data_IF_944078181292
#
_entry.id   IF_944078181292
#
_cell.length_a   1.000
_cell.length_b   1.000
_cell.length_c   1.000
_cell.angle_alpha   90.00
_cell.angle_beta   90.00
_cell.angle_gamma   90.00
#
_symmetry.space_group_name_H-M   'P 1'
#
loop_
_entity.id
_entity.type
_entity.pdbx_description
1 polymer ?
#
# COMPACT_ATOMS: atom_id res chain seq x y z
N UNK A 1 3.89 8.21 -17.71
CA UNK A 1 4.29 9.38 -17.66
C UNK A 1 5.44 9.37 -16.51
N UNK A 2 5.65 7.88 -15.96
CA UNK A 2 7.49 7.90 -15.32
C UNK A 2 8.38 8.34 -16.12
N UNK A 3 8.85 7.91 -17.27
CA UNK A 3 9.72 8.59 -18.13
C UNK A 3 9.28 9.52 -18.14
N UNK A 4 8.22 10.40 -18.69
CA UNK A 4 8.15 11.48 -19.12
C UNK A 4 8.75 13.07 -17.56
N UNK A 5 8.79 12.26 -16.19
CA UNK A 5 8.56 12.72 -15.20
C UNK A 5 10.57 13.09 -15.31
N UNK A 6 10.89 11.60 -15.64
CA UNK A 6 12.69 11.39 -15.37
C UNK A 6 13.04 12.81 -16.61
N UNK A 7 12.62 12.68 -17.60
CA UNK A 7 13.23 13.74 -18.71
C UNK A 7 12.50 15.32 -18.53
N UNK A 8 12.32 15.62 -17.52
CA UNK A 8 11.26 16.64 -16.74
C UNK A 8 10.28 16.91 -17.92
N UNK A 9 9.87 16.90 -18.07
CA UNK A 9 8.49 17.00 -18.95
C UNK A 9 6.90 16.37 -18.08
N UNK A 10 7.35 17.53 -17.61
CA UNK A 10 6.29 17.03 -16.25
C UNK A 10 4.90 17.82 -16.24
N UNK A 11 4.84 18.31 -17.35
CA UNK A 11 3.16 18.67 -17.87
C UNK A 11 2.52 17.84 -18.29
N UNK A 12 3.43 17.24 -19.54
CA UNK A 12 2.72 16.05 -19.97
C UNK A 12 2.86 14.81 -19.34
N UNK A 13 3.80 14.65 -18.59
CA UNK A 13 3.61 13.23 -17.37
C UNK A 13 1.80 13.75 -16.49
N UNK A 14 2.02 14.56 -15.84
CA UNK A 14 0.53 14.47 -15.29
C UNK A 14 -0.92 14.73 -15.64
N UNK A 15 -0.73 15.35 -17.10
CA UNK A 15 -1.48 15.00 -18.15
C UNK A 15 -1.64 13.07 -18.19
N UNK A 16 -0.47 12.62 -18.28
CA UNK A 16 -0.92 11.39 -18.64
C UNK A 16 -1.59 10.54 -17.59
N UNK A 17 -1.20 10.93 -16.38
CA UNK A 17 -1.48 10.66 -15.00
C UNK A 17 -3.35 11.23 -14.93
N UNK A 18 -3.51 12.17 -15.57
CA UNK A 18 -4.65 12.63 -15.06
C UNK A 18 -5.61 11.97 -15.94
N UNK A 19 -5.46 11.53 -17.19
CA UNK A 19 -6.22 10.39 -18.31
C UNK A 19 -6.17 9.18 -17.56
N UNK A 20 -5.35 8.58 -17.21
CA UNK A 20 -4.99 7.07 -16.39
C UNK A 20 -6.29 7.29 -15.06
N UNK A 21 -6.02 8.01 -14.40
CA UNK A 21 -7.24 8.51 -13.66
C UNK A 21 -8.76 8.58 -13.72
N UNK A 22 -9.06 9.04 -14.85
CA UNK A 22 -10.32 9.53 -15.73
C UNK A 22 -10.79 8.19 -16.29
N UNK A 23 -9.76 7.54 -16.90
CA UNK A 23 -9.96 6.24 -17.89
C UNK A 23 -10.61 5.20 -16.95
N UNK A 24 -9.26 5.00 -16.12
CA UNK A 24 -9.40 3.84 -15.52
C UNK A 24 -9.31 3.95 -14.08
N UNK A 25 -9.79 4.65 -13.45
CA UNK A 25 -9.73 4.60 -11.95
C UNK A 25 -8.36 4.72 -11.07
N UNK A 26 -7.15 4.62 -11.79
CA UNK A 26 -6.28 4.47 -11.06
C UNK A 26 -4.59 5.89 -11.13
N UNK A 27 -5.08 6.00 -10.23
CA UNK A 27 -4.04 7.03 -9.56
C UNK A 27 -2.87 6.78 -9.46
N UNK A 28 -1.52 6.98 -9.92
CA UNK A 28 -0.24 6.92 -10.06
C UNK A 28 0.57 7.79 -9.88
N UNK A 29 1.31 8.94 -8.72
CA UNK A 29 2.07 9.41 -9.29
C UNK A 29 3.09 9.51 -10.22
N UNK A 30 3.71 10.22 -11.51
CA UNK A 30 4.71 10.24 -12.28
C UNK A 30 6.21 9.67 -11.39
N UNK A 31 6.25 10.47 -10.19
CA UNK A 31 7.25 10.72 -9.74
C UNK A 31 7.89 9.32 -9.00
N UNK A 32 6.65 8.29 -8.49
CA UNK A 32 6.78 7.32 -7.93
C UNK A 32 8.37 6.39 -8.28
N UNK A 33 8.42 5.68 -7.36
CA UNK A 33 10.01 4.70 -7.99
C UNK A 33 9.09 3.51 -7.93
N UNK A 34 8.61 2.54 -9.35
CA UNK A 34 8.51 1.59 -9.36
C UNK A 34 9.60 0.36 -9.91
N UNK A 35 9.74 -0.75 -9.58
CA UNK A 35 10.67 -1.37 -10.21
C UNK A 35 9.52 -2.88 -10.67
N UNK A 36 10.29 -3.45 -11.38
CA UNK A 36 9.94 -4.40 -12.34
C UNK A 36 9.21 -5.56 -11.80
N UNK A 37 8.43 -6.51 -12.47
CA UNK A 37 7.56 -7.41 -12.21
C UNK A 37 6.79 -7.28 -11.09
N UNK A 38 5.81 -6.04 -11.53
CA UNK A 38 4.79 -5.67 -10.05
C UNK A 38 3.65 -6.05 -10.85
N UNK A 39 2.66 -6.97 -9.78
CA UNK A 39 1.97 -7.07 -10.30
C UNK A 39 0.38 -6.02 -9.81
N UNK A 40 -0.26 -5.46 -10.82
CA UNK A 40 -1.64 -4.61 -10.32
C UNK A 40 -2.88 -5.54 -10.58
N UNK A 41 -3.53 -6.30 -9.91
CA UNK A 41 -4.36 -6.80 -9.97
C UNK A 41 -5.83 -6.28 -10.06
N UNK A 42 -6.86 -6.49 -11.02
CA UNK A 42 -7.92 -5.49 -10.96
C UNK A 42 -7.87 -3.99 -11.27
N UNK A 43 -6.95 -3.13 -10.49
CA UNK A 43 -6.87 -2.34 -10.39
C UNK A 43 -7.16 -0.84 -10.22
N UNK A 44 -8.20 -0.79 -10.45
CA UNK A 44 -9.78 0.21 -9.54
C UNK A 44 -9.41 0.58 -8.88
N UNK A 45 -9.09 1.75 -8.44
CA UNK A 45 -8.75 2.78 -7.36
C UNK A 45 -7.76 2.80 -6.74
N UNK A 46 -6.68 2.16 -7.30
CA UNK A 46 -5.21 1.88 -6.88
C UNK A 46 -5.00 3.66 -6.18
N UNK A 47 -4.03 3.84 -5.61
CA UNK A 47 -3.56 5.00 -5.52
C UNK A 47 -2.13 5.28 -5.16
N UNK A 48 -1.47 5.62 -6.05
CA UNK A 48 -0.02 5.26 -5.55
C UNK A 48 0.98 7.43 -5.51
N UNK A 49 1.41 7.31 -4.12
CA UNK A 49 1.76 8.72 -3.82
C UNK A 49 3.26 9.04 -4.70
N UNK A 50 3.51 10.76 -4.41
CA UNK A 50 4.45 10.85 -5.16
C UNK A 50 5.95 10.02 -4.60
N UNK A 51 6.08 10.14 -3.69
CA UNK A 51 7.31 9.40 -3.10
C UNK A 51 7.52 8.10 -2.48
N UNK A 52 6.44 7.36 -3.14
CA UNK A 52 6.60 6.11 -2.90
C UNK A 52 7.57 5.09 -3.59
N UNK A 53 8.37 4.20 -2.74
CA UNK A 53 9.26 3.26 -3.18
C UNK A 53 8.45 1.86 -3.34
N UNK A 54 8.66 1.35 -5.04
CA UNK A 54 8.10 -0.37 -4.83
C UNK A 54 9.08 -0.99 -5.72
N UNK A 55 9.71 -2.15 -5.09
CA UNK A 55 10.49 -2.80 -5.05
C UNK A 55 10.07 -4.10 -6.05
N UNK A 56 10.66 -5.13 -6.70
CA UNK A 56 10.02 -6.10 -7.68
C UNK A 56 9.78 -6.92 -6.81
N UNK A 57 8.42 -7.86 -7.43
CA UNK A 57 7.77 -8.79 -7.30
C UNK A 57 6.90 -8.63 -6.48
N UNK A 58 6.10 -7.24 -6.15
CA UNK A 58 5.07 -7.18 -5.44
C UNK A 58 3.82 -6.84 -6.08
N UNK A 59 2.92 -7.36 -5.32
CA UNK A 59 1.39 -7.92 -5.44
C UNK A 59 0.64 -6.81 -4.83
N UNK A 60 -0.25 -5.60 -5.56
CA UNK A 60 -1.07 -4.78 -5.52
C UNK A 60 -2.40 -5.27 -6.32
N UNK A 61 -3.45 -5.36 -4.67
CA UNK A 61 -5.32 -5.43 -5.23
C UNK A 61 -6.08 -3.73 -5.84
N UNK A 62 -7.33 -4.19 -6.12
CA UNK A 62 -7.51 -2.65 -6.39
C UNK A 62 -8.27 -2.52 -5.01
N UNK A 63 -8.38 -0.84 -4.71
CA UNK A 63 -8.72 0.15 -3.95
C UNK A 63 -7.61 0.52 -2.41
N UNK A 64 -5.92 -0.17 -2.89
CA UNK A 64 -4.96 0.09 -2.65
C UNK A 64 -4.30 1.73 -2.61
N UNK A 65 -4.43 2.35 -1.33
CA UNK A 65 -3.99 3.39 -0.94
C UNK A 65 -2.50 3.37 -0.28
N UNK A 66 -1.52 3.68 -0.95
CA UNK A 66 -0.46 4.05 -0.84
C UNK A 66 0.29 5.91 -0.37
N UNK A 67 -0.65 6.21 0.86
CA UNK A 67 -0.44 7.55 1.03
C UNK A 67 0.24 8.22 1.70
N UNK A 68 0.37 9.70 2.02
CA UNK A 68 1.18 10.60 3.03
C UNK A 68 0.16 10.80 4.12
N UNK A 69 1.26 10.98 5.23
CA UNK A 69 0.38 11.63 6.21
C UNK A 69 0.89 12.99 6.63
N UNK A 70 -0.04 13.68 6.85
CA UNK A 70 0.37 15.21 7.00
C UNK A 70 0.86 16.24 5.45
N UNK A 71 1.05 17.40 6.19
CA UNK A 71 2.05 18.55 5.16
C UNK A 71 3.46 18.33 4.96
N UNK A 72 4.11 17.10 5.36
CA UNK A 72 5.44 16.80 5.46
C UNK A 72 6.11 17.11 3.74
N UNK A 73 6.95 17.87 3.83
CA UNK A 73 7.37 17.80 2.12
C UNK A 73 8.49 16.90 2.34
N UNK A 74 9.37 16.28 1.10
CA UNK A 74 9.96 15.43 0.99
C UNK A 74 9.37 13.98 1.27
N UNK A 75 10.40 13.02 1.56
CA UNK A 75 9.80 11.65 1.90
C UNK A 75 8.75 11.41 3.16
N UNK A 76 7.40 10.99 2.62
CA UNK A 76 5.84 10.95 2.93
C UNK A 76 5.16 9.65 2.52
N UNK A 77 5.64 9.03 1.49
CA UNK A 77 4.79 7.96 1.70
C UNK A 77 5.52 6.65 1.41
N UNK A 78 4.98 5.83 1.70
CA UNK A 78 5.37 4.39 1.96
C UNK A 78 6.34 3.73 1.18
N UNK A 79 7.75 2.92 1.55
CA UNK A 79 8.34 1.73 0.70
C UNK A 79 7.97 0.82 0.96
N UNK A 80 7.61 0.00 -0.22
CA UNK A 80 6.94 -1.67 -0.18
C UNK A 80 8.39 -2.13 -0.85
N UNK A 81 8.79 -3.22 0.11
CA UNK A 81 9.71 -4.24 -0.15
C UNK A 81 9.81 -5.12 -1.13
N UNK A 82 10.57 -5.75 -1.82
CA UNK A 82 10.38 -7.17 -2.27
C UNK A 82 9.17 -8.40 -2.19
N UNK A 83 8.15 -8.77 -2.94
CA UNK A 83 7.27 -9.64 -2.44
C UNK A 83 6.65 -9.46 -1.67
N UNK A 84 6.90 -8.37 -1.15
CA UNK A 84 5.09 -7.79 -0.57
C UNK A 84 3.66 -7.70 -1.05
N UNK A 85 3.08 -8.71 -0.41
CA UNK A 85 1.76 -8.54 -0.70
C UNK A 85 0.56 -7.56 -0.57
N UNK A 86 -0.51 -6.40 -1.25
CA UNK A 86 -0.59 -5.44 -0.31
C UNK A 86 -2.19 -5.75 -0.96
N UNK A 87 -3.43 -6.89 -0.35
CA UNK A 87 -4.45 -7.29 -0.64
C UNK A 87 -5.48 -5.60 -0.67
N UNK A 88 -6.64 -6.10 -1.23
CA UNK A 88 -7.60 -5.00 -1.74
C UNK A 88 -8.19 -4.04 -0.72
N UNK A 89 -8.72 -2.91 -0.98
CA UNK A 89 -8.93 -1.90 -0.34
C UNK A 89 -8.34 -1.69 1.30
N UNK A 90 -6.65 -1.88 0.98
CA UNK A 90 -5.76 -1.72 1.86
C UNK A 90 -5.58 0.14 1.92
N UNK A 91 -4.93 0.89 3.34
CA UNK A 91 -4.38 1.92 3.31
C UNK A 91 -3.18 1.49 4.08
N UNK A 92 -2.42 2.69 3.28
CA UNK A 92 -0.73 2.48 3.80
C UNK A 92 -0.14 3.90 4.20
N UNK A 93 -0.42 4.85 5.16
CA UNK A 93 -0.06 5.51 5.59
C UNK A 93 1.04 6.23 5.82
N UNK A 94 2.19 7.13 5.08
CA UNK A 94 3.36 8.04 5.87
C UNK A 94 4.66 7.30 5.43
N UNK A 95 5.27 8.07 6.19
CA UNK A 95 7.24 7.10 5.52
C UNK A 95 7.51 6.29 6.21
N UNK A 96 6.79 4.69 5.86
CA UNK A 96 6.58 3.90 6.68
C UNK A 96 7.32 2.73 5.69
N UNK A 97 7.86 1.71 6.33
CA UNK A 97 8.13 0.56 5.25
C UNK A 97 7.23 -1.10 5.86
N UNK A 98 6.93 -1.71 4.46
CA UNK A 98 6.48 -2.95 4.66
C UNK A 98 7.52 -3.58 4.23
N UNK A 99 8.05 -4.44 5.05
CA UNK A 99 8.68 -5.64 4.85
C UNK A 99 8.92 -6.21 3.34
N UNK A 100 10.30 -6.77 3.84
CA UNK A 100 10.40 -8.02 2.41
C UNK A 100 9.31 -9.50 2.38
N UNK A 101 8.44 -9.95 1.80
CA UNK A 101 7.30 -10.77 1.61
C UNK A 101 6.41 -10.51 2.72
N UNK A 102 6.47 -9.32 3.48
CA UNK A 102 5.53 -9.36 4.37
C UNK A 102 3.89 -9.04 3.56
N UNK A 103 2.92 -9.43 3.89
CA UNK A 103 1.52 -9.28 3.46
C UNK A 103 0.68 -8.20 4.47
N UNK A 104 -0.28 -7.32 3.79
CA UNK A 104 -1.38 -6.65 4.68
C UNK A 104 -2.37 -6.97 3.98
N UNK A 105 -3.53 -7.59 4.91
CA UNK A 105 -4.53 -8.45 4.79
C UNK A 105 -5.38 -7.27 4.22
N UNK A 106 -6.85 -7.75 3.08
CA UNK A 106 -7.70 -6.64 2.90
C UNK A 106 -8.12 -5.61 3.59
N UNK A 107 -8.32 -4.77 3.39
CA UNK A 107 -9.28 -3.58 4.36
C UNK A 107 -8.36 -3.01 5.31
N UNK A 108 -7.44 -3.57 5.63
CA UNK A 108 -6.36 -2.68 6.84
C UNK A 108 -5.79 -1.28 6.62
N UNK A 109 -5.84 -0.81 7.41
CA UNK A 109 -5.43 0.63 8.16
C UNK A 109 -4.11 0.28 8.41
N UNK A 110 -2.63 0.59 7.70
CA UNK A 110 -1.44 0.52 7.96
C UNK A 110 -0.75 1.87 8.17
N UNK A 111 -0.35 2.08 9.71
CA UNK A 111 0.28 3.04 10.42
C UNK A 111 1.61 2.91 11.10
N UNK A 112 2.49 2.18 10.94
CA UNK A 112 3.70 1.41 11.29
C UNK A 112 4.21 0.86 10.32
N UNK A 113 5.53 0.34 10.99
CA UNK A 113 6.24 -0.40 10.11
C UNK A 113 5.64 -1.72 10.13
N UNK A 114 6.03 -2.68 8.99
CA UNK A 114 5.70 -4.32 8.84
C UNK A 114 6.83 -4.86 8.72
N UNK A 115 7.60 -5.65 9.61
CA UNK A 115 8.98 -6.57 9.17
C UNK A 115 8.73 -7.63 8.26
N UNK A 116 9.63 -7.90 7.92
CA UNK A 116 9.62 -9.24 6.54
C UNK A 116 9.07 -10.44 6.96
N UNK A 117 8.24 -10.73 6.42
CA UNK A 117 7.67 -12.17 6.21
C UNK A 117 6.49 -11.91 8.03
N UNK A 118 5.88 -10.76 7.79
CA UNK A 118 4.89 -10.70 8.48
C UNK A 118 3.27 -10.07 7.58
N UNK A 119 2.62 -11.06 8.79
CA UNK A 119 0.99 -10.81 8.07
C UNK A 119 0.32 -10.11 8.92
N UNK A 120 0.45 -8.51 8.34
CA UNK A 120 -1.01 -8.04 9.42
C UNK A 120 -2.61 -7.77 8.77
N UNK A 121 -3.05 -7.37 9.89
CA UNK A 121 -4.57 -7.04 9.52
C UNK A 121 -5.07 -6.59 10.64
N UNK A 122 -6.38 -5.49 10.49
CA UNK A 122 -7.44 -4.79 11.20
C UNK A 122 -6.88 -3.32 10.86
N UNK A 123 -8.13 -2.65 11.55
CA UNK A 123 -7.80 -0.88 11.61
C UNK A 123 -7.65 -0.12 13.09
N UNK A 124 -6.46 0.04 13.40
CA UNK A 124 -5.14 -0.13 12.77
C UNK A 124 -4.79 -1.62 12.78
N UNK A 125 -4.23 -1.73 11.94
CA UNK A 125 -3.46 -3.12 11.69
C UNK A 125 -2.37 -3.42 12.42
N UNK A 126 -2.84 -5.19 12.58
CA UNK A 126 -1.56 -5.51 13.89
C UNK A 126 -0.87 -6.73 13.13
N UNK A 127 -0.38 -7.03 13.82
CA UNK A 127 0.33 -8.46 13.60
C UNK A 127 -0.70 -9.89 14.07
N UNK A 128 -1.30 -10.53 12.47
CA UNK A 128 -2.02 -11.48 12.86
C UNK A 128 -1.58 -12.62 13.90
N UNK A 129 -0.71 -13.02 14.31
CA UNK A 129 -0.06 -13.79 15.53
C UNK A 129 -0.43 -13.38 16.50
N UNK A 130 -1.24 -12.00 16.78
CA UNK A 130 -0.96 -11.03 17.93
C UNK A 130 -2.44 -11.32 18.33
N UNK A 131 -3.61 -11.22 17.04
CA UNK A 131 -4.69 -11.14 16.84
C UNK A 131 -5.50 -13.16 17.28
N UNK A 132 -5.01 -13.76 16.88
CA UNK A 132 -5.08 -15.01 16.92
C UNK A 132 -5.01 -15.37 18.72
N UNK A 133 -4.07 -15.09 19.44
CA UNK A 133 -3.81 -14.83 20.81
C UNK A 133 -5.06 -14.62 21.55
N UNK A 134 -5.75 -13.41 20.76
CA UNK A 134 -6.23 -12.78 21.78
C UNK A 134 -7.51 -13.19 21.70
N UNK A 135 -8.14 -14.16 21.19
CA UNK A 135 -9.37 -15.04 20.58
C UNK A 135 -9.38 -16.19 21.53
N UNK A 136 -8.25 -16.79 21.78
CA UNK A 136 -7.83 -17.78 22.53
C UNK A 136 -8.42 -17.56 23.69
N UNK A 137 -8.95 -16.55 24.24
CA UNK A 137 -9.43 -15.98 25.66
C UNK A 137 -11.28 -15.71 25.42
N UNK A 138 -11.43 -16.45 23.89
CA UNK A 138 -13.27 -16.50 23.88
C UNK A 138 -13.63 -17.86 24.01
N UNK A 139 -14.42 -18.39 25.29
CA UNK A 139 -14.69 -19.35 25.55
C UNK A 139 -16.15 -19.09 25.02
N UNK A 140 -16.70 -20.46 24.29
CA UNK A 140 -18.44 -19.74 23.75
C UNK A 140 -18.83 -20.75 24.73
N UNK A 141 -18.53 -21.30 25.90
CA UNK A 141 -19.08 -21.80 27.22
C UNK A 141 -19.25 -20.37 28.01
N UNK A 142 -19.16 -19.80 27.98
CA UNK A 142 -19.17 -18.43 29.08
C UNK A 142 -20.86 -17.99 28.75
N UNK A 143 -21.50 -18.83 29.32
CA UNK A 143 -23.30 -18.10 29.47
C UNK A 143 -23.65 -17.41 30.06
N UNK A 144 -22.57 -16.33 30.42
CA UNK A 144 -22.56 -14.87 31.64
C UNK A 144 -23.11 -13.71 31.11
N UNK A 145 -23.85 -13.74 29.69
CA UNK A 145 -24.30 -12.64 29.05
C UNK A 145 -25.86 -12.79 29.42
#
# INVERSE_FOLDING_TARGET
ANELWKNNRFGLALFFQSRSSEVFGIDIHPAAKIAGGIMIDHATGVVIGETCSIQKNVSIFQGVTLGGKGNQEGKRHPDILEGASIYASSTILGDITIGKNAVVAAGSLVLKNVLANETVAGIPARKVKDLIKNQSEWDPGDSSL
#
